data_IF_026631289484
#
_entry.id   IF_026631289484
#
_cell.length_a   1.000
_cell.length_b   1.000
_cell.length_c   1.000
_cell.angle_alpha   90.00
_cell.angle_beta   90.00
_cell.angle_gamma   90.00
#
_symmetry.space_group_name_H-M   'P 1'
#
loop_
_entity.id
_entity.type
_entity.pdbx_description
1 polymer ?
#
# COMPACT_ATOMS: atom_id res chain seq x y z
N UNK A 1 23.50 5.77 -29.20
CA UNK A 1 23.79 4.16 -28.72
C UNK A 1 22.59 4.46 -27.64
N UNK A 2 21.60 3.44 -27.44
CA UNK A 2 21.64 2.42 -28.58
C UNK A 2 20.21 2.58 -29.45
N UNK A 3 20.84 1.57 -30.57
CA UNK A 3 19.36 1.59 -31.39
C UNK A 3 19.45 0.31 -31.39
N UNK A 4 17.69 -0.29 -31.15
CA UNK A 4 17.14 -1.59 -31.14
C UNK A 4 15.21 -1.43 -31.72
N UNK A 5 15.35 -1.35 -32.99
CA UNK A 5 14.39 -1.05 -33.67
C UNK A 5 14.40 -2.52 -34.57
N UNK A 6 13.47 -3.57 -34.58
CA UNK A 6 13.28 -4.92 -35.03
C UNK A 6 12.10 -4.84 -35.93
N UNK A 7 11.19 -3.89 -36.21
CA UNK A 7 10.45 -3.47 -37.17
C UNK A 7 8.75 -4.26 -36.67
N UNK A 8 8.97 -4.79 -36.27
CA UNK A 8 7.51 -6.06 -35.92
C UNK A 8 6.41 -5.45 -35.08
N UNK A 9 5.62 -5.56 -34.90
CA UNK A 9 4.20 -4.98 -34.30
C UNK A 9 4.51 -5.34 -32.89
N UNK A 10 5.27 -6.32 -32.62
CA UNK A 10 5.19 -5.97 -30.65
C UNK A 10 6.01 -4.67 -30.31
N UNK A 11 7.65 -4.46 -31.43
CA UNK A 11 8.36 -3.09 -31.29
C UNK A 11 7.07 -2.34 -31.21
N UNK A 12 6.50 -1.99 -32.71
CA UNK A 12 5.82 -0.80 -32.64
C UNK A 12 4.69 -0.43 -31.74
N UNK A 13 3.66 -1.81 -31.18
CA UNK A 13 3.15 -1.82 -29.69
C UNK A 13 3.62 -0.68 -28.62
N UNK A 14 5.19 -1.43 -28.54
CA UNK A 14 5.77 -1.27 -27.22
C UNK A 14 6.26 0.41 -27.69
N UNK A 15 6.39 0.60 -28.42
CA UNK A 15 7.49 2.15 -28.68
C UNK A 15 5.82 3.29 -28.36
N UNK A 16 4.58 2.63 -28.69
CA UNK A 16 3.31 3.81 -28.36
C UNK A 16 3.27 3.39 -26.94
N UNK A 17 3.53 2.83 -26.03
CA UNK A 17 4.00 2.65 -24.50
C UNK A 17 4.84 3.46 -23.92
N UNK A 18 5.80 3.32 -24.89
CA UNK A 18 7.00 4.09 -24.37
C UNK A 18 6.63 5.59 -24.41
N UNK A 19 5.58 6.67 -25.36
CA UNK A 19 5.54 7.68 -26.08
C UNK A 19 4.57 8.42 -24.95
N UNK A 20 3.52 7.41 -24.21
CA UNK A 20 2.43 7.86 -23.19
C UNK A 20 2.71 8.65 -22.56
N UNK A 21 3.17 10.12 -21.91
CA UNK A 21 2.52 11.12 -21.51
C UNK A 21 1.71 10.86 -19.70
N UNK A 22 2.26 10.09 -18.98
CA UNK A 22 1.35 9.80 -18.07
C UNK A 22 1.77 8.84 -16.61
N UNK A 23 1.46 8.68 -15.54
CA UNK A 23 1.93 8.11 -14.40
C UNK A 23 2.71 6.75 -14.54
N UNK A 24 3.67 6.50 -14.16
CA UNK A 24 4.86 5.09 -13.97
C UNK A 24 3.30 3.60 -13.73
N UNK A 25 3.45 3.11 -13.83
CA UNK A 25 3.14 1.67 -13.50
C UNK A 25 3.51 1.25 -12.46
N UNK A 26 2.59 0.88 -11.14
CA UNK A 26 3.13 0.92 -9.94
C UNK A 26 3.23 -0.09 -9.59
N UNK A 27 4.40 -0.89 -8.70
CA UNK A 27 4.34 -1.97 -7.75
C UNK A 27 4.58 -1.80 -6.51
N UNK A 28 3.50 -2.13 -5.66
CA UNK A 28 3.65 -1.78 -3.98
C UNK A 28 3.99 -3.71 -3.88
N UNK A 29 5.46 -3.94 -2.99
CA UNK A 29 5.82 -4.81 -2.15
C UNK A 29 4.92 -5.17 -1.29
N UNK A 30 4.60 -6.54 -1.02
CA UNK A 30 3.77 -6.83 -0.06
C UNK A 30 2.25 -6.46 -0.03
N UNK A 31 1.52 -5.67 -1.04
CA UNK A 31 0.27 -5.54 -1.67
C UNK A 31 0.08 -6.18 -2.91
N UNK A 32 -1.37 -5.33 -3.44
CA UNK A 32 -1.48 -5.50 -4.40
C UNK A 32 -2.78 -4.28 -4.80
N UNK A 33 -2.86 -4.50 -5.80
CA UNK A 33 -3.84 -3.25 -6.40
C UNK A 33 -5.39 -3.77 -6.33
N UNK A 34 -6.51 -3.00 -6.23
CA UNK A 34 -7.58 -3.90 -6.27
C UNK A 34 -9.05 -2.89 -6.60
N UNK A 35 -8.26 -2.00 -7.33
CA UNK A 35 -8.97 -0.68 -8.53
C UNK A 35 -7.42 -0.01 -9.07
N UNK A 36 -8.34 0.59 -10.68
CA UNK A 36 -7.28 0.92 -11.32
C UNK A 36 -6.74 0.30 -12.17
N UNK A 37 -7.31 -0.93 -13.13
CA UNK A 37 -6.22 -1.45 -13.85
C UNK A 37 -6.09 -1.15 -14.94
N UNK A 38 -5.19 -0.69 -15.79
CA UNK A 38 -4.93 -0.18 -16.84
C UNK A 38 -3.15 -0.12 -17.43
N UNK A 39 -3.01 -0.69 -18.81
CA UNK A 39 -1.78 -0.60 -18.86
C UNK A 39 -1.19 0.71 -19.04
N UNK A 40 -1.94 1.63 -19.03
CA UNK A 40 -1.50 3.62 -18.82
C UNK A 40 -2.29 4.14 -18.45
N UNK A 41 -1.86 5.15 -17.56
CA UNK A 41 -2.28 6.08 -16.15
C UNK A 41 -2.30 7.25 -16.77
N UNK A 42 -3.60 7.89 -16.96
CA UNK A 42 -3.66 9.33 -17.48
C UNK A 42 -4.31 10.39 -16.25
N UNK A 43 -3.59 11.43 -16.77
CA UNK A 43 -4.48 12.53 -15.42
C UNK A 43 -5.61 11.97 -15.07
N UNK A 44 -6.15 11.98 -13.79
CA UNK A 44 -7.05 11.72 -13.20
C UNK A 44 -7.27 10.26 -12.81
N UNK A 45 -6.52 9.26 -13.36
CA UNK A 45 -6.87 8.01 -13.29
C UNK A 45 -6.03 7.61 -11.83
N UNK A 46 -7.23 6.64 -11.43
CA UNK A 46 -6.96 6.36 -9.47
C UNK A 46 -6.33 4.72 -9.69
N UNK A 47 -6.20 4.55 -8.60
CA UNK A 47 -5.56 3.02 -8.31
C UNK A 47 -5.61 2.82 -6.56
N UNK A 48 -6.16 1.58 -6.74
CA UNK A 48 -6.37 1.34 -4.88
C UNK A 48 -5.71 0.07 -4.80
N UNK A 49 -5.36 0.05 -3.16
CA UNK A 49 -4.16 -1.16 -2.95
C UNK A 49 -4.69 -1.89 -1.34
N UNK A 50 -4.00 -2.56 -1.64
CA UNK A 50 -4.45 -3.42 -0.36
C UNK A 50 -2.81 -4.41 -0.04
N UNK A 51 -2.54 -4.59 1.35
CA UNK A 51 -1.68 -5.07 2.13
C UNK A 51 -1.75 -6.63 2.13
N UNK A 52 -1.28 -7.36 1.46
CA UNK A 52 -0.45 -8.73 2.18
C UNK A 52 -1.29 -9.28 3.45
N UNK A 53 -1.64 -10.53 4.02
CA UNK A 53 -1.46 -10.59 5.58
C UNK A 53 -0.86 -10.18 6.27
N UNK A 54 -0.71 -9.87 7.30
CA UNK A 54 0.06 -9.61 8.54
C UNK A 54 1.20 -8.22 7.45
N UNK A 55 0.65 -7.52 7.12
CA UNK A 55 1.20 -6.24 6.85
C UNK A 55 0.55 -5.42 6.83
N UNK A 56 0.76 -4.16 6.95
CA UNK A 56 -0.20 -2.77 7.18
C UNK A 56 0.07 -2.07 6.50
N UNK A 57 -1.12 -0.98 5.52
CA UNK A 57 -0.64 0.25 4.46
C UNK A 57 -0.24 1.23 5.38
N UNK A 58 0.62 2.00 5.25
CA UNK A 58 1.54 3.23 5.31
C UNK A 58 1.34 4.23 4.31
N UNK A 59 0.54 5.16 4.47
CA UNK A 59 0.04 6.39 3.47
C UNK A 59 -1.35 6.30 3.57
N UNK A 60 -2.03 6.47 1.41
CA UNK A 60 -2.97 6.24 1.53
C UNK A 60 -3.30 5.00 1.01
N UNK A 61 -4.93 4.46 0.38
CA UNK A 61 -5.28 3.17 -0.09
C UNK A 61 -5.56 3.50 -1.63
N UNK A 62 -5.55 4.76 -1.59
CA UNK A 62 -5.89 5.41 -3.19
C UNK A 62 -4.96 6.20 -3.55
N UNK A 63 -4.12 6.34 -4.60
CA UNK A 63 -3.57 7.29 -4.93
C UNK A 63 -4.60 8.21 -6.82
N UNK A 64 -4.10 8.59 -7.11
CA UNK A 64 -4.69 9.57 -8.57
C UNK A 64 -3.29 9.86 -9.31
N UNK A 65 -3.33 10.05 -10.84
CA UNK A 65 -2.59 10.43 -11.17
C UNK A 65 -2.44 11.79 -11.69
N UNK A 66 -1.24 13.08 -10.86
CA UNK A 66 -1.32 14.01 -10.87
C UNK A 66 -1.00 14.37 -12.58
N UNK A 67 -1.23 16.01 -12.10
CA UNK A 67 -1.31 16.28 -13.99
C UNK A 67 0.41 16.85 -14.21
N UNK A 68 1.24 16.24 -13.20
CA UNK A 68 2.66 16.27 -13.17
C UNK A 68 3.16 14.87 -13.67
N UNK A 69 2.21 13.77 -14.31
CA UNK A 69 2.85 12.57 -14.67
C UNK A 69 3.07 11.73 -12.94
N UNK A 70 2.95 11.88 -11.72
CA UNK A 70 3.16 11.67 -10.88
C UNK A 70 2.01 11.14 -9.46
N UNK A 71 2.15 9.96 -9.16
CA UNK A 71 1.24 9.88 -8.43
C UNK A 71 0.92 10.57 -7.12
N UNK A 72 -0.53 11.00 -6.79
CA UNK A 72 -0.93 11.71 -5.76
C UNK A 72 -2.03 11.40 -4.91
N UNK A 73 -1.71 11.14 -3.60
CA UNK A 73 -0.73 11.17 -3.22
C UNK A 73 0.88 10.55 -3.15
N UNK A 74 1.67 10.06 -2.74
CA UNK A 74 2.69 9.21 -2.65
C UNK A 74 2.02 7.65 -2.48
N UNK A 75 3.08 7.23 -3.46
CA UNK A 75 2.24 5.51 -3.18
C UNK A 75 2.85 4.74 -1.79
N UNK A 76 1.54 4.60 -1.63
CA UNK A 76 1.54 3.31 0.19
C UNK A 76 2.79 2.37 0.11
N UNK A 77 3.11 1.95 1.30
CA UNK A 77 4.03 1.26 2.01
C UNK A 77 3.15 -0.18 2.29
N UNK A 78 3.47 -1.16 2.59
CA UNK A 78 3.07 -2.17 3.20
C UNK A 78 4.12 -3.00 3.74
N UNK A 79 4.17 -2.20 5.09
CA UNK A 79 5.05 -2.44 6.07
C UNK A 79 4.66 -4.02 7.19
N UNK A 80 5.60 -4.49 7.89
CA UNK A 80 5.28 -6.02 8.53
C UNK A 80 4.81 -5.01 9.91
N UNK A 81 3.29 -5.55 9.72
CA UNK A 81 2.19 -5.51 11.12
C UNK A 81 1.97 -6.07 11.60
N UNK A 82 2.00 -6.55 12.86
CA UNK A 82 1.03 -7.50 13.39
C UNK A 82 -0.35 -6.60 13.81
N UNK A 83 -1.23 -6.65 13.48
CA UNK A 83 -2.64 -6.39 14.15
C UNK A 83 -2.39 -6.41 15.38
N UNK A 84 -2.05 -5.09 16.38
CA UNK A 84 -1.50 -5.30 17.72
C UNK A 84 -3.20 -5.35 18.23
N UNK A 85 -3.91 -4.58 17.87
CA UNK A 85 -5.28 -4.87 18.34
C UNK A 85 -5.64 -5.65 19.12
N UNK A 86 -5.36 -7.10 18.93
CA UNK A 86 -5.67 -8.03 19.62
C UNK A 86 -4.94 -8.39 20.89
N UNK A 87 -3.60 -8.27 20.37
CA UNK A 87 -2.86 -8.21 21.86
C UNK A 87 -2.78 -7.27 22.90
N UNK A 88 -2.66 -6.11 22.39
CA UNK A 88 -2.85 -4.89 22.96
C UNK A 88 -4.38 -4.85 23.89
N UNK A 89 -4.95 -5.42 23.44
CA UNK A 89 -6.44 -5.62 23.95
C UNK A 89 -6.77 -6.57 24.94
N UNK A 90 -5.84 -7.90 24.69
CA UNK A 90 -5.68 -8.60 25.75
C UNK A 90 -4.69 -8.36 27.03
N UNK A 91 -3.50 -7.78 26.60
CA UNK A 91 -2.58 -7.26 27.30
C UNK A 91 -3.59 -6.23 28.63
N UNK A 92 -4.16 -5.69 28.10
CA UNK A 92 -4.57 -3.89 28.89
C UNK A 92 -5.94 -4.77 29.55
N UNK A 93 -6.75 -5.72 29.26
CA UNK A 93 -7.87 -6.82 29.66
C UNK A 93 -6.69 -7.49 31.20
N UNK A 94 -5.96 -7.91 31.09
CA UNK A 94 -5.11 -8.76 31.83
C UNK A 94 -4.42 -7.86 33.12
N UNK A 95 -3.93 -6.78 32.32
CA UNK A 95 -3.16 -5.52 33.20
C UNK A 95 -4.74 -5.00 34.46
N UNK A 96 -5.27 -5.07 33.82
CA UNK A 96 -6.76 -3.94 34.48
C UNK A 96 -7.22 -5.21 35.63
N UNK A 97 -7.35 -6.66 35.07
CA UNK A 97 -7.43 -7.85 36.13
C UNK A 97 -6.82 -7.78 37.25
N UNK A 98 -5.55 -7.75 36.75
CA UNK A 98 -4.53 -7.74 37.77
C UNK A 98 -4.10 -6.42 38.90
N UNK A 99 -4.39 -5.37 38.30
CA UNK A 99 -4.28 -4.25 39.18
C UNK A 99 -5.56 -4.52 40.42
N UNK A 100 -6.68 -4.85 39.77
CA UNK A 100 -7.96 -5.10 40.47
C UNK A 100 -7.96 -6.17 41.39
N UNK A 101 -7.28 -7.21 41.15
CA UNK A 101 -6.57 -8.22 42.18
C UNK A 101 -5.15 -7.18 43.59
N UNK A 102 -4.67 -6.42 42.89
CA UNK A 102 -3.60 -6.91 44.09
C UNK A 102 -4.19 -5.11 44.78
N UNK A 103 -5.28 -4.22 44.22
CA UNK A 103 -5.78 -3.59 44.90
C UNK A 103 -6.63 -4.59 46.26
N UNK A 104 -7.22 -5.70 46.29
CA UNK A 104 -7.87 -6.39 47.50
C UNK A 104 -6.87 -7.11 47.76
N UNK A 105 -5.57 -7.24 47.70
CA UNK A 105 -4.47 -7.77 48.40
C UNK A 105 -3.61 -6.74 49.55
N UNK A 106 -3.63 -5.24 48.96
CA UNK A 106 -3.36 -4.32 50.16
C UNK A 106 -4.36 -3.71 50.97
N UNK A 107 -5.66 -4.06 50.79
CA UNK A 107 -6.24 -4.16 51.93
C UNK A 107 -6.18 -5.09 52.76
N UNK A 108 -5.75 -5.87 52.41
CA UNK A 108 -5.90 -6.94 53.26
C UNK A 108 -4.33 -7.08 54.39
N UNK A 109 -4.41 -5.98 55.11
CA UNK A 109 -3.33 -5.20 56.78
C UNK A 109 -4.22 -4.63 57.63
#
# INVERSE_FOLDING_TARGET
MLQLFNGNLFDHYLFVITDHKGCPLVHVENGYKTAGFGPVYNYGDFIAFVCNRGYILHGTDTVTCGINEIWEPELPTCQKGVKRTLWNRIKDAVKESVSEAIHWFRGLA
#
